data_IF_729931505679
#
_entry.id   IF_729931505679
#
_cell.length_a   1.000
_cell.length_b   1.000
_cell.length_c   1.000
_cell.angle_alpha   90.00
_cell.angle_beta   90.00
_cell.angle_gamma   90.00
#
_symmetry.space_group_name_H-M   'P 1'
#
loop_
_entity.id
_entity.type
_entity.pdbx_description
1 polymer ?
#
# COMPACT_ATOMS: atom_id res chain seq x y z
N UNK A 1 -4.37 -15.06 -17.13
CA UNK A 1 -3.89 -15.56 -15.76
C UNK A 1 -5.26 -16.27 -14.69
N UNK A 2 -5.61 -15.57 -14.17
CA UNK A 2 -7.25 -15.68 -13.75
C UNK A 2 -8.48 -16.79 -13.63
N UNK A 3 -8.58 -16.77 -15.87
CA UNK A 3 -9.10 -17.23 -16.73
C UNK A 3 -8.61 -18.87 -16.38
N UNK A 4 -7.47 -18.80 -16.64
CA UNK A 4 -6.36 -20.16 -16.76
C UNK A 4 -6.39 -20.80 -15.51
N UNK A 5 -6.18 -20.58 -14.53
CA UNK A 5 -6.35 -20.87 -13.09
C UNK A 5 -7.34 -21.79 -12.80
N UNK A 6 -8.98 -21.08 -13.15
CA UNK A 6 -9.90 -21.23 -12.74
C UNK A 6 -10.36 -22.22 -14.05
N UNK A 7 -10.25 -23.01 -14.57
CA UNK A 7 -10.95 -24.15 -16.16
C UNK A 7 -9.51 -25.09 -15.15
N UNK A 8 -9.20 -24.99 -14.36
CA UNK A 8 -8.94 -26.22 -13.77
C UNK A 8 -10.19 -27.08 -13.24
N UNK A 9 -11.07 -26.15 -12.45
CA UNK A 9 -11.96 -26.99 -11.83
C UNK A 9 -12.99 -27.41 -12.35
N UNK A 10 -12.82 -27.83 -14.11
CA UNK A 10 -13.78 -27.81 -15.15
C UNK A 10 -13.57 -29.27 -16.07
N UNK A 11 -12.12 -29.67 -15.63
CA UNK A 11 -11.24 -30.93 -16.35
C UNK A 11 -11.08 -31.60 -15.26
N UNK A 12 -10.54 -31.52 -13.54
CA UNK A 12 -9.80 -32.50 -12.95
C UNK A 12 -11.08 -32.74 -12.04
N UNK A 13 -10.73 -33.57 -11.37
CA UNK A 13 -11.46 -33.52 -10.19
C UNK A 13 -11.32 -33.04 -8.95
N UNK A 14 -12.32 -32.50 -8.28
CA UNK A 14 -12.27 -31.73 -7.33
C UNK A 14 -11.61 -32.20 -6.35
N UNK A 15 -10.56 -32.28 -5.70
CA UNK A 15 -10.34 -32.36 -4.64
C UNK A 15 -9.79 -31.24 -3.71
N UNK A 16 -10.18 -30.89 -2.54
CA UNK A 16 -10.21 -30.18 -1.26
C UNK A 16 -8.61 -29.41 -1.34
N UNK A 17 -7.65 -29.93 -1.79
CA UNK A 17 -6.74 -29.66 -2.06
C UNK A 17 -6.17 -28.46 -2.61
N UNK A 18 -6.73 -29.46 -4.38
CA UNK A 18 -6.44 -28.67 -5.46
C UNK A 18 -7.27 -27.31 -5.50
N UNK A 19 -8.31 -27.09 -4.97
CA UNK A 19 -9.44 -25.74 -4.37
C UNK A 19 -8.71 -24.99 -3.84
N UNK A 20 -7.61 -25.30 -2.60
CA UNK A 20 -7.12 -24.26 -1.95
C UNK A 20 -5.80 -23.92 -2.80
N UNK A 21 -5.42 -24.23 -3.39
CA UNK A 21 -3.98 -24.17 -4.36
C UNK A 21 -4.22 -23.22 -5.31
N UNK A 22 -5.33 -23.52 -6.49
CA UNK A 22 -6.27 -22.90 -7.66
C UNK A 22 -6.48 -21.60 -6.79
N UNK A 23 -7.44 -21.67 -5.25
CA UNK A 23 -7.43 -20.53 -4.97
C UNK A 23 -6.12 -19.18 -4.69
N UNK A 24 -5.13 -20.25 -4.12
CA UNK A 24 -4.37 -19.29 -3.53
C UNK A 24 -3.50 -18.64 -5.05
N UNK A 25 -3.37 -19.04 -5.59
CA UNK A 25 -2.90 -18.73 -7.18
C UNK A 25 -3.87 -17.72 -7.94
N UNK A 26 -5.16 -17.36 -8.02
CA UNK A 26 -5.91 -16.75 -8.69
C UNK A 26 -6.00 -15.32 -7.78
N UNK A 27 -5.88 -15.52 -6.18
CA UNK A 27 -6.14 -14.63 -5.51
C UNK A 27 -5.25 -13.41 -5.82
N UNK A 28 -3.85 -14.20 -5.33
CA UNK A 28 -2.97 -13.22 -5.98
C UNK A 28 -2.88 -12.22 -7.55
N UNK A 29 -3.39 -13.16 -8.31
CA UNK A 29 -3.63 -12.62 -9.71
C UNK A 29 -5.31 -11.33 -9.68
N UNK A 30 -5.58 -11.99 -9.21
CA UNK A 30 -6.77 -11.26 -8.17
C UNK A 30 -6.03 -9.47 -8.31
N UNK A 31 -5.68 -9.46 -7.18
CA UNK A 31 -4.73 -8.26 -6.15
C UNK A 31 -4.09 -7.56 -7.65
N UNK A 32 -3.29 -8.24 -8.14
CA UNK A 32 -2.91 -7.36 -9.69
C UNK A 32 -4.10 -6.92 -10.51
N UNK A 33 -4.59 -7.73 -10.72
CA UNK A 33 -5.87 -6.99 -11.60
C UNK A 33 -6.92 -5.92 -11.38
N UNK A 34 -6.84 -6.10 -9.73
CA UNK A 34 -8.01 -4.70 -8.57
C UNK A 34 -6.59 -3.52 -8.88
N UNK A 35 -5.39 -3.51 -8.80
CA UNK A 35 -4.35 -2.88 -8.86
C UNK A 35 -4.37 -2.08 -10.40
N UNK A 36 -4.27 -3.14 -11.65
CA UNK A 36 -4.16 -2.29 -12.24
C UNK A 36 -5.48 -1.47 -13.29
N UNK A 37 -6.67 -2.03 -12.72
CA UNK A 37 -7.94 -1.47 -13.07
C UNK A 37 -8.15 -0.35 -12.38
N UNK A 38 -7.62 -0.35 -11.07
CA UNK A 38 -8.13 0.71 -10.17
C UNK A 38 -7.37 2.17 -10.53
N UNK A 39 -5.94 1.98 -11.04
CA UNK A 39 -5.46 3.42 -11.90
C UNK A 39 -5.93 3.90 -12.87
N UNK A 40 -6.15 2.39 -13.73
CA UNK A 40 -6.30 2.72 -15.23
C UNK A 40 -8.17 3.57 -15.17
N UNK A 41 -8.97 3.19 -14.46
CA UNK A 41 -10.23 4.01 -14.19
C UNK A 41 -9.67 5.17 -13.88
N UNK A 42 -9.01 5.11 -12.73
CA UNK A 42 -8.60 6.85 -12.31
C UNK A 42 -7.38 7.41 -12.37
N UNK A 43 -7.07 6.86 -14.10
CA UNK A 43 -5.68 7.65 -14.49
C UNK A 43 -5.73 9.13 -14.42
N UNK A 44 -7.27 10.15 -14.89
CA UNK A 44 -7.13 11.37 -14.99
C UNK A 44 -7.67 11.74 -13.74
N UNK A 45 -7.92 11.02 -13.16
CA UNK A 45 -7.84 11.97 -11.06
C UNK A 45 -6.19 11.63 -10.51
N UNK A 46 -5.39 11.06 -11.48
CA UNK A 46 -4.00 10.41 -10.87
C UNK A 46 -3.57 11.54 -11.58
N UNK A 47 -3.36 12.12 -12.82
CA UNK A 47 -3.11 13.15 -13.39
C UNK A 47 -3.37 14.19 -12.42
N UNK A 48 -4.94 14.64 -12.16
CA UNK A 48 -4.79 15.78 -11.78
C UNK A 48 -4.41 16.11 -10.29
N UNK A 49 -4.25 14.93 -9.57
CA UNK A 49 -3.75 15.42 -7.91
C UNK A 49 -2.42 15.50 -8.34
N UNK A 50 -1.46 15.24 -9.52
CA UNK A 50 -0.21 15.09 -9.64
C UNK A 50 0.07 16.73 -10.32
N UNK A 51 -0.58 17.21 -10.96
CA UNK A 51 -0.66 19.15 -11.18
C UNK A 51 -0.96 20.14 -10.19
N UNK A 52 -1.83 19.43 -9.38
CA UNK A 52 -2.82 20.17 -8.33
C UNK A 52 -0.96 20.17 -6.94
N UNK A 53 -0.87 19.11 -6.89
CA UNK A 53 0.73 18.85 -6.31
C UNK A 53 2.47 19.72 -6.63
N UNK A 54 1.55 20.07 -8.12
CA UNK A 54 3.13 20.90 -8.94
C UNK A 54 2.62 22.22 -8.81
N UNK A 55 1.07 22.73 -8.69
CA UNK A 55 1.03 24.02 -8.74
C UNK A 55 1.35 24.99 -6.57
N UNK A 56 0.83 23.43 -5.81
CA UNK A 56 1.00 23.96 -4.28
C UNK A 56 2.37 24.04 -4.32
N UNK A 57 3.62 23.55 -4.64
CA UNK A 57 5.03 23.10 -4.53
C UNK A 57 5.11 24.88 -5.29
N UNK A 58 4.78 25.01 -6.29
CA UNK A 58 5.36 26.48 -6.91
C UNK A 58 4.30 27.72 -6.16
N UNK A 59 3.85 27.55 -5.36
CA UNK A 59 2.84 28.32 -4.80
C UNK A 59 3.68 28.54 -3.04
N UNK A 60 4.54 27.88 -2.54
CA UNK A 60 5.45 27.95 -1.60
C UNK A 60 6.66 29.05 -2.29
N UNK A 61 6.94 29.99 -0.85
CA UNK A 61 8.18 30.86 -1.12
C UNK A 61 9.19 30.84 -0.56
N UNK A 62 8.65 30.15 1.18
CA UNK A 62 9.37 30.38 1.80
C UNK A 62 10.56 29.47 1.46
N UNK A 63 11.87 29.22 2.10
CA UNK A 63 13.10 28.57 1.87
C UNK A 63 12.99 27.39 3.25
N UNK A 64 12.48 27.62 3.93
CA UNK A 64 12.16 26.24 5.08
C UNK A 64 10.91 25.42 4.82
N UNK A 65 10.01 26.51 4.42
CA UNK A 65 8.66 25.31 2.99
C UNK A 65 9.05 24.67 2.15
N UNK A 66 10.01 24.94 1.24
CA UNK A 66 10.70 24.14 0.59
C UNK A 66 11.35 23.03 1.08
N UNK A 67 12.20 23.12 1.83
CA UNK A 67 13.36 22.34 2.47
C UNK A 67 12.12 21.42 3.64
N UNK A 68 11.19 21.79 3.86
CA UNK A 68 9.73 21.07 4.72
C UNK A 68 9.72 20.23 3.41
N UNK A 69 8.98 20.51 2.14
CA UNK A 69 8.76 19.83 0.72
C UNK A 69 9.63 18.91 0.27
N UNK A 70 10.97 19.25 -0.21
CA UNK A 70 11.78 18.63 -0.38
C UNK A 70 12.39 17.38 0.70
N UNK A 71 12.25 17.36 1.93
CA UNK A 71 12.45 16.58 3.11
C UNK A 71 11.68 15.18 2.62
N UNK A 72 10.21 15.48 2.69
CA UNK A 72 8.99 14.39 2.35
C UNK A 72 9.55 14.03 0.97
N UNK A 73 9.61 14.49 0.11
CA UNK A 73 9.79 14.08 -1.31
C UNK A 73 11.41 13.25 -1.75
N UNK A 74 12.38 13.60 -0.25
CA UNK A 74 13.21 12.57 0.05
C UNK A 74 13.02 11.37 0.62
N UNK A 75 12.06 11.34 1.58
CA UNK A 75 11.92 10.27 2.43
C UNK A 75 10.86 9.52 1.13
N UNK A 76 9.78 9.66 0.41
CA UNK A 76 9.72 9.41 -0.60
C UNK A 76 10.31 8.29 -1.83
N UNK A 77 11.36 9.30 -2.22
CA UNK A 77 13.28 8.21 -2.93
C UNK A 77 13.50 7.29 -1.93
N UNK A 78 13.47 7.51 -0.78
CA UNK A 78 13.87 6.43 0.21
C UNK A 78 12.74 5.28 0.21
N UNK A 79 11.84 5.28 0.46
CA UNK A 79 10.78 4.27 0.62
C UNK A 79 10.76 3.87 -0.76
N UNK A 80 10.65 4.53 -1.77
CA UNK A 80 10.58 3.77 -3.16
C UNK A 80 11.48 2.93 -3.52
N UNK A 81 12.58 3.31 -3.43
CA UNK A 81 13.81 2.30 -3.68
C UNK A 81 13.83 1.21 -2.33
N UNK A 82 13.56 1.24 -1.11
CA UNK A 82 13.24 0.40 -0.41
C UNK A 82 12.85 -0.60 -0.94
N UNK A 83 11.54 -0.64 -0.68
CA UNK A 83 10.13 -1.30 -1.96
C UNK A 83 10.53 -1.99 -2.82
N UNK A 84 11.34 -1.20 -4.11
CA UNK A 84 11.63 -1.44 -4.73
C UNK A 84 12.43 -2.89 -5.28
N UNK A 85 13.72 -2.24 -4.23
CA UNK A 85 14.43 -3.58 -3.81
C UNK A 85 13.49 -4.76 -3.02
N UNK A 86 13.09 -4.70 -2.72
CA UNK A 86 12.39 -6.09 -1.89
C UNK A 86 11.46 -6.49 -2.66
N UNK A 87 10.80 -5.99 -3.73
CA UNK A 87 10.34 -6.52 -5.05
C UNK A 87 10.83 -7.00 -5.92
N UNK A 88 12.20 -6.91 -5.84
CA UNK A 88 13.39 -7.13 -7.15
C UNK A 88 13.48 -8.75 -6.10
N UNK A 89 14.06 -8.28 -5.14
CA UNK A 89 14.73 -9.75 -3.97
C UNK A 89 13.52 -10.81 -4.43
N UNK A 90 11.71 -10.54 -4.08
CA UNK A 90 10.79 -11.52 -3.90
C UNK A 90 10.91 -11.84 -5.03
N UNK A 91 11.07 -11.11 -6.23
CA UNK A 91 10.75 -11.70 -7.94
C UNK A 91 11.91 -12.36 -8.11
N UNK A 92 13.07 -12.46 -7.86
CA UNK A 92 13.94 -13.19 -8.46
C UNK A 92 14.17 -14.78 -7.60
N UNK A 93 13.21 -15.17 -6.74
CA UNK A 93 13.69 -16.43 -6.32
C UNK A 93 12.61 -17.54 -6.90
N UNK A 94 11.27 -16.47 -7.25
CA UNK A 94 10.34 -18.07 -7.93
C UNK A 94 10.50 -17.83 -9.48
N UNK A 95 11.19 -16.71 -10.03
CA UNK A 95 12.37 -16.81 -11.34
C UNK A 95 13.49 -17.65 -11.28
N UNK A 96 14.25 -17.71 -10.72
CA UNK A 96 15.54 -18.34 -10.83
C UNK A 96 15.32 -20.07 -10.51
N UNK A 97 14.55 -20.39 -9.56
CA UNK A 97 14.29 -21.52 -8.77
C UNK A 97 14.01 -22.62 -10.11
N UNK A 98 13.01 -22.34 -10.50
CA UNK A 98 12.58 -22.96 -11.98
C UNK A 98 13.96 -23.14 -13.28
N UNK A 99 14.45 -21.85 -13.32
CA UNK A 99 15.58 -22.41 -14.26
C UNK A 99 16.97 -23.07 -13.78
N UNK A 100 16.99 -22.81 -12.53
CA UNK A 100 18.13 -23.53 -11.95
C UNK A 100 18.01 -25.36 -11.84
N UNK A 101 16.64 -25.52 -11.66
CA UNK A 101 16.16 -26.43 -11.34
C UNK A 101 16.78 -27.94 -12.40
N UNK A 102 16.15 -27.54 -14.12
CA UNK A 102 16.97 -28.97 -15.07
C UNK A 102 18.72 -28.42 -15.11
N UNK A 103 19.05 -27.45 -15.02
CA UNK A 103 20.47 -27.13 -14.71
C UNK A 103 21.33 -28.51 -14.13
N UNK A 104 20.59 -28.48 -12.35
CA UNK A 104 21.29 -29.04 -11.47
C UNK A 104 21.16 -30.35 -12.02
N UNK A 105 19.87 -30.53 -12.57
CA UNK A 105 19.34 -32.48 -12.61
C UNK A 105 20.37 -32.94 -13.90
N UNK A 106 20.92 -31.82 -15.06
CA UNK A 106 21.63 -32.44 -15.98
C UNK A 106 22.93 -32.57 -15.52
N UNK A 107 23.51 -31.98 -14.28
CA UNK A 107 24.78 -32.18 -14.25
C UNK A 107 25.12 -33.50 -12.83
N UNK A 108 23.80 -33.12 -11.95
CA UNK A 108 23.72 -34.23 -11.13
C UNK A 108 23.53 -35.62 -11.58
N UNK A 109 23.13 -36.13 -12.98
CA UNK A 109 22.59 -37.25 -13.74
C UNK A 109 21.56 -37.55 -12.93
N UNK A 110 20.48 -36.88 -12.75
CA UNK A 110 19.53 -37.84 -11.87
C UNK A 110 18.60 -38.22 -12.97
N UNK A 111 17.56 -39.33 -12.58
CA UNK A 111 17.59 -40.20 -13.77
C UNK A 111 16.20 -39.47 -14.64
N UNK A 112 16.22 -39.86 -15.73
CA UNK A 112 15.00 -39.05 -16.81
C UNK A 112 13.73 -38.92 -16.16
N UNK A 113 13.10 -40.30 -15.42
CA UNK A 113 12.27 -40.35 -15.19
C UNK A 113 11.34 -39.63 -13.80
N UNK A 114 13.08 -39.44 -12.75
CA UNK A 114 12.43 -38.39 -11.64
C UNK A 114 12.72 -37.02 -12.03
N UNK A 115 12.89 -36.82 -13.13
CA UNK A 115 13.12 -35.13 -13.50
C UNK A 115 11.69 -35.30 -14.26
N UNK A 116 11.07 -36.32 -14.51
CA UNK A 116 9.35 -35.59 -15.22
C UNK A 116 8.27 -35.02 -14.10
N UNK A 117 8.70 -35.98 -12.98
CA UNK A 117 7.45 -35.18 -12.07
C UNK A 117 7.86 -34.19 -11.41
N UNK A 118 8.75 -33.49 -11.24
CA UNK A 118 9.95 -32.07 -10.83
C UNK A 118 9.93 -30.81 -11.44
N UNK A 119 9.25 -30.90 -12.59
CA UNK A 119 8.64 -29.94 -13.83
C UNK A 119 7.12 -29.49 -13.47
N UNK A 120 6.34 -30.29 -12.51
CA UNK A 120 5.11 -30.14 -12.20
C UNK A 120 5.12 -28.70 -11.62
N UNK A 121 5.12 -27.52 -12.19
CA UNK A 121 5.36 -26.10 -11.90
C UNK A 121 4.05 -25.83 -10.28
N UNK A 122 4.96 -24.99 -9.46
CA UNK A 122 4.29 -24.88 -8.39
C UNK A 122 2.55 -24.41 -8.80
N UNK A 123 2.57 -23.52 -9.76
CA UNK A 123 1.50 -23.05 -10.04
C UNK A 123 1.18 -23.82 -11.25
N UNK A 124 -0.41 -25.03 -10.42
CA UNK A 124 -0.99 -25.83 -11.12
C UNK A 124 -1.78 -24.69 -12.21
N UNK A 125 -1.80 -24.64 -13.19
CA UNK A 125 -2.08 -23.92 -14.57
C UNK A 125 -2.67 -24.95 -15.88
N UNK A 126 -3.69 -25.54 -16.20
CA UNK A 126 -4.25 -26.48 -17.26
C UNK A 126 -3.91 -25.37 -18.84
N UNK A 127 -2.82 -25.31 -19.80
CA UNK A 127 -3.01 -24.34 -20.90
C UNK A 127 -3.15 -25.25 -21.89
N UNK A 128 -3.89 -26.23 -21.59
CA UNK A 128 -4.62 -26.87 -22.72
C UNK A 128 -4.10 -27.05 -24.41
N UNK A 129 -2.47 -27.33 -23.82
CA UNK A 129 -1.28 -27.46 -24.60
C UNK A 129 -0.48 -28.56 -23.63
N UNK A 130 -0.05 -29.41 -25.11
CA UNK A 130 1.10 -30.53 -24.25
C UNK A 130 2.03 -29.74 -23.74
N UNK A 131 1.94 -29.73 -22.21
CA UNK A 131 3.27 -29.11 -21.09
C UNK A 131 4.61 -29.71 -21.43
N UNK A 132 5.07 -30.74 -21.81
CA UNK A 132 6.29 -31.23 -21.89
C UNK A 132 6.52 -30.64 -23.13
N UNK A 133 6.17 -30.32 -24.13
CA UNK A 133 6.66 -29.94 -25.35
C UNK A 133 6.79 -28.18 -25.46
N UNK A 134 5.96 -27.71 -24.44
CA UNK A 134 6.23 -26.00 -24.82
C UNK A 134 6.46 -25.64 -23.52
N UNK A 135 7.48 -26.15 -22.36
CA UNK A 135 7.48 -26.29 -21.07
C UNK A 135 8.39 -24.56 -20.75
N UNK A 136 9.10 -24.31 -22.12
CA UNK A 136 9.89 -23.40 -21.81
C UNK A 136 8.80 -22.24 -22.26
N UNK A 137 8.16 -21.84 -23.19
CA UNK A 137 7.10 -20.91 -23.19
C UNK A 137 6.37 -20.52 -21.94
N UNK A 138 5.58 -21.86 -21.77
CA UNK A 138 4.77 -21.96 -20.69
C UNK A 138 5.89 -21.14 -19.31
N UNK A 139 7.21 -21.48 -19.05
CA UNK A 139 7.99 -20.89 -18.04
C UNK A 139 8.19 -19.15 -18.55
N UNK A 140 8.31 -18.73 -19.08
CA UNK A 140 8.70 -17.97 -20.00
C UNK A 140 7.06 -16.86 -19.96
N UNK A 141 6.03 -16.98 -20.18
CA UNK A 141 4.96 -16.91 -20.04
C UNK A 141 4.53 -16.63 -18.49
N UNK A 142 4.80 -17.23 -17.56
CA UNK A 142 4.80 -17.09 -16.16
C UNK A 142 5.53 -16.07 -15.67
N UNK A 143 6.89 -15.99 -16.27
CA UNK A 143 8.17 -15.42 -15.85
C UNK A 143 7.34 -13.90 -15.90
N UNK A 144 7.31 -13.11 -17.66
CA UNK A 144 6.88 -12.31 -17.87
C UNK A 144 5.60 -11.74 -17.13
N UNK A 145 4.25 -12.81 -17.04
CA UNK A 145 3.00 -12.03 -16.16
C UNK A 145 3.66 -11.79 -14.52
N UNK A 146 4.47 -12.30 -13.55
CA UNK A 146 4.95 -12.35 -12.41
C UNK A 146 5.61 -11.06 -12.17
N UNK A 147 6.38 -10.61 -13.64
CA UNK A 147 7.28 -9.29 -14.27
C UNK A 147 6.40 -7.87 -14.10
N UNK A 148 5.34 -8.33 -15.11
CA UNK A 148 4.34 -7.15 -15.30
C UNK A 148 4.10 -7.06 -14.41
N UNK A 149 3.32 -8.08 -12.76
CA UNK A 149 2.40 -7.93 -12.18
C UNK A 149 3.18 -6.90 -11.00
N UNK A 150 4.45 -7.48 -10.56
CA UNK A 150 5.63 -7.19 -9.53
C UNK A 150 5.78 -5.37 -9.97
N UNK A 151 6.02 -5.09 -11.33
CA UNK A 151 5.99 -3.73 -11.45
C UNK A 151 4.73 -3.21 -11.45
N UNK A 152 3.59 -3.39 -12.11
CA UNK A 152 2.63 -2.91 -11.95
C UNK A 152 1.98 -2.28 -10.33
N UNK A 153 2.18 -3.77 -9.23
CA UNK A 153 2.55 -3.42 -7.55
C UNK A 153 2.88 -2.58 -7.04
N UNK A 154 4.18 -2.69 -7.37
CA UNK A 154 5.19 -1.41 -7.00
C UNK A 154 5.39 -0.21 -7.61
N UNK A 155 4.68 0.00 -8.70
CA UNK A 155 4.65 1.64 -9.16
C UNK A 155 3.27 1.97 -8.73
N UNK A 156 2.30 1.20 -8.74
CA UNK A 156 1.07 1.84 -8.45
C UNK A 156 1.60 2.02 -7.01
N UNK A 157 1.92 1.33 -5.94
CA UNK A 157 1.67 1.42 -4.75
C UNK A 157 2.95 2.38 -3.74
N UNK A 158 4.28 2.76 -4.57
CA UNK A 158 5.10 3.71 -4.29
C UNK A 158 4.56 4.97 -5.29
N UNK A 159 3.65 5.24 -5.84
CA UNK A 159 3.31 6.48 -6.36
C UNK A 159 2.39 6.99 -5.32
N UNK A 160 0.73 6.17 -5.04
CA UNK A 160 0.32 6.30 -3.78
C UNK A 160 1.04 6.94 -2.54
N UNK A 161 1.94 5.94 -2.69
CA UNK A 161 2.92 6.36 -0.85
C UNK A 161 3.19 7.87 -1.35
N UNK A 162 3.87 8.12 -2.39
CA UNK A 162 4.44 9.40 -2.17
C UNK A 162 3.31 10.60 -2.49
N UNK A 163 2.29 10.26 -3.10
CA UNK A 163 1.12 11.15 -2.57
C UNK A 163 0.63 11.41 -1.33
N UNK A 164 0.65 10.43 -0.34
CA UNK A 164 0.49 10.46 1.10
C UNK A 164 1.14 11.26 1.81
N UNK A 165 2.27 10.92 1.70
CA UNK A 165 3.71 11.27 2.17
C UNK A 165 4.06 13.35 1.64
N UNK A 166 3.04 13.61 0.49
CA UNK A 166 3.57 14.94 0.25
C UNK A 166 2.35 15.41 0.80
N UNK A 167 1.16 14.47 0.93
CA UNK A 167 -0.27 15.25 2.18
C UNK A 167 0.38 15.32 3.37
N UNK A 168 0.96 14.83 3.89
CA UNK A 168 1.93 15.14 5.40
C UNK A 168 2.74 16.04 5.04
N UNK A 169 3.24 16.37 4.17
CA UNK A 169 4.41 17.35 4.16
C UNK A 169 3.56 18.96 4.03
N UNK A 170 2.37 18.62 3.59
CA UNK A 170 1.37 20.01 3.53
C UNK A 170 0.92 20.10 4.58
N UNK A 171 0.89 19.53 5.46
CA UNK A 171 -0.06 19.13 6.72
C UNK A 171 1.52 20.00 7.83
N UNK A 172 2.38 19.31 7.81
CA UNK A 172 3.69 19.99 8.19
C UNK A 172 3.79 21.36 8.41
N UNK A 173 3.61 21.99 6.94
CA UNK A 173 3.66 23.32 6.16
C UNK A 173 2.89 24.00 7.32
N UNK A 174 1.09 23.50 7.18
CA UNK A 174 0.96 24.34 7.64
C UNK A 174 0.89 24.56 9.10
N UNK A 175 1.39 23.81 9.96
CA UNK A 175 1.58 23.69 11.35
C UNK A 175 3.30 24.91 11.86
N UNK A 176 3.69 24.34 10.55
CA UNK A 176 4.86 25.24 10.87
C UNK A 176 4.53 26.82 10.50
N UNK A 177 3.57 27.21 9.67
CA UNK A 177 2.94 28.87 9.16
C UNK A 177 2.11 29.28 10.55
N UNK A 178 1.62 27.93 11.50
CA UNK A 178 0.70 28.32 12.48
C UNK A 178 2.00 28.61 13.97
N UNK A 179 3.03 28.23 14.07
CA UNK A 179 4.26 28.24 14.76
C UNK A 179 4.74 29.66 14.85
N UNK A 180 4.77 29.45 13.04
CA UNK A 180 5.89 30.72 13.06
C UNK A 180 4.88 32.03 12.99
N UNK A 181 3.86 32.39 12.70
CA UNK A 181 3.12 33.72 13.11
C UNK A 181 3.04 33.76 14.11
N UNK A 182 2.79 33.31 15.00
CA UNK A 182 3.01 33.51 16.56
C UNK A 182 4.31 33.51 17.26
N UNK A 183 5.17 32.59 17.17
CA UNK A 183 6.71 32.69 17.34
C UNK A 183 7.37 34.23 17.04
N UNK A 184 7.22 35.03 16.51
CA UNK A 184 8.01 36.35 15.84
C UNK A 184 7.56 37.23 16.87
N UNK A 185 6.43 36.79 17.61
CA UNK A 185 6.13 38.34 18.58
C UNK A 185 5.42 38.43 19.78
N UNK A 186 5.59 36.94 20.44
CA UNK A 186 5.81 36.53 21.95
C UNK A 186 6.78 37.96 22.50
N UNK A 187 7.88 38.39 22.22
CA UNK A 187 8.91 39.26 23.06
C UNK A 187 8.49 40.73 22.42
N UNK A 188 7.65 41.14 21.67
CA UNK A 188 7.33 42.74 21.58
C UNK A 188 5.61 43.21 21.89
N UNK A 189 5.54 44.15 21.99
CA UNK A 189 4.35 44.70 22.09
C UNK A 189 3.92 44.61 21.00
N UNK A 190 2.55 44.17 20.48
CA UNK A 190 1.94 44.32 19.49
C UNK A 190 1.92 45.50 18.72
N UNK A 191 1.79 45.73 17.72
CA UNK A 191 1.47 47.17 16.90
C UNK A 191 0.24 46.34 15.88
N UNK A 192 -0.82 47.85 15.80
CA UNK A 192 -1.20 47.27 14.95
C UNK A 192 -0.80 46.81 13.43
N UNK A 193 -0.12 47.04 12.19
CA UNK A 193 0.67 46.14 11.77
C UNK A 193 1.06 44.85 11.91
N UNK A 194 1.10 44.53 13.22
CA UNK A 194 1.81 43.12 13.61
C UNK A 194 0.91 42.30 13.75
N UNK A 195 -0.83 42.64 14.33
CA UNK A 195 -1.75 41.79 14.13
C UNK A 195 -2.43 41.56 12.96
N UNK A 196 -2.64 42.60 11.60
CA UNK A 196 -2.48 42.46 10.53
C UNK A 196 -1.56 41.01 10.26
N UNK A 197 -0.29 41.03 10.17
CA UNK A 197 0.65 40.44 9.94
C UNK A 197 0.29 38.71 10.50
N UNK A 198 -0.03 38.91 11.33
CA UNK A 198 -0.47 37.72 12.36
C UNK A 198 -1.93 36.97 11.97
N UNK A 199 -2.81 38.03 11.54
CA UNK A 199 -4.23 37.19 10.59
C UNK A 199 -3.91 36.75 9.41
N UNK A 200 -3.00 37.30 8.92
CA UNK A 200 -2.70 37.10 7.19
C UNK A 200 -2.06 35.48 7.15
N UNK A 201 -1.12 35.53 8.06
CA UNK A 201 0.04 33.98 7.84
C UNK A 201 -0.96 33.06 8.88
N UNK A 202 -1.72 33.23 9.90
CA UNK A 202 -2.69 32.26 10.19
C UNK A 202 -3.44 32.04 9.36
N UNK A 203 -4.13 32.95 7.86
CA UNK A 203 -5.19 32.80 7.11
C UNK A 203 -4.62 31.72 6.27
N UNK A 204 -3.21 32.17 5.81
CA UNK A 204 -2.01 31.57 4.93
C UNK A 204 -1.82 29.27 5.71
N UNK A 205 -1.65 29.49 6.46
CA UNK A 205 -1.85 28.42 7.50
C UNK A 205 -3.10 27.56 6.93
N UNK A 206 -4.26 28.12 7.79
CA UNK A 206 -5.44 27.46 7.81
C UNK A 206 -5.98 26.99 5.79
N UNK A 207 -5.56 27.79 4.68
CA UNK A 207 -5.51 27.59 3.78
C UNK A 207 -5.01 26.50 3.08
N UNK A 208 -3.75 26.26 3.19
CA UNK A 208 -3.17 25.29 2.86
C UNK A 208 -3.40 23.62 3.62
N UNK A 209 -3.98 23.98 5.12
CA UNK A 209 -4.53 22.29 5.92
C UNK A 209 -5.24 22.47 5.05
N UNK A 210 -6.59 23.33 4.66
CA UNK A 210 -7.53 22.78 3.79
C UNK A 210 -7.63 22.37 2.54
N UNK A 211 -6.21 23.01 2.07
CA UNK A 211 -5.66 22.35 0.43
C UNK A 211 -4.94 20.70 1.14
N UNK A 212 -4.44 20.74 1.79
CA UNK A 212 -4.21 19.23 2.38
C UNK A 212 -5.34 18.27 2.33
N UNK A 213 -6.49 18.87 3.31
CA UNK A 213 -7.48 17.81 3.54
C UNK A 213 -7.84 17.62 2.35
N UNK A 214 -8.47 18.55 1.98
CA UNK A 214 -8.94 18.39 0.00
C UNK A 214 -8.20 17.25 -0.51
N UNK A 215 -7.24 17.87 -0.57
CA UNK A 215 -6.31 16.70 -1.65
C UNK A 215 -6.13 15.38 -1.19
N UNK A 216 -5.70 14.72 0.13
CA UNK A 216 -6.22 13.41 0.92
C UNK A 216 -7.54 13.04 0.61
N UNK A 217 -8.72 13.65 0.61
CA UNK A 217 -9.82 13.17 0.32
C UNK A 217 -9.48 13.22 -0.74
N UNK A 218 -9.65 13.53 -1.70
CA UNK A 218 -9.59 13.69 -3.08
C UNK A 218 -9.19 12.10 -3.65
N UNK A 219 -7.43 12.09 -3.00
CA UNK A 219 -6.55 10.80 -3.56
C UNK A 219 -7.64 9.30 -2.99
N UNK A 220 -8.05 9.92 -1.45
CA UNK A 220 -8.90 8.50 -0.90
C UNK A 220 -10.28 7.71 -1.83
N UNK A 221 -11.15 8.85 -2.23
CA UNK A 221 -12.23 8.91 -2.20
C UNK A 221 -12.31 7.89 -3.85
N UNK A 222 -11.37 8.54 -4.80
CA UNK A 222 -10.81 7.77 -6.00
C UNK A 222 -10.84 6.08 -6.40
N UNK A 223 -10.06 5.99 -4.98
CA UNK A 223 -9.55 4.51 -4.79
C UNK A 223 -10.07 3.49 -4.07
N UNK A 224 -11.41 4.07 -3.33
CA UNK A 224 -11.91 3.83 -2.23
C UNK A 224 -12.47 2.23 -2.58
N UNK A 225 -13.10 1.96 -3.56
CA UNK A 225 -13.82 1.02 -3.74
C UNK A 225 -12.46 -0.38 -3.79
N UNK A 226 -11.52 -0.15 -4.62
CA UNK A 226 -10.21 -0.58 -5.30
C UNK A 226 -9.79 -1.23 -3.54
N UNK A 227 -9.98 -0.16 -2.83
CA UNK A 227 -9.34 -0.62 -1.03
C UNK A 227 -9.71 -1.61 -0.41
N UNK A 228 -11.25 -1.55 -0.52
CA UNK A 228 -12.56 -2.48 -0.12
C UNK A 228 -11.57 -3.49 -0.17
N UNK A 229 -11.97 -3.64 -1.88
CA UNK A 229 -12.08 -4.95 -2.15
C UNK A 229 -10.57 -5.53 -2.23
N UNK A 230 -9.24 -4.76 -2.32
CA UNK A 230 -8.12 -5.41 -1.52
C UNK A 230 -8.37 -5.70 -0.59
N UNK A 231 -8.48 -5.27 0.59
CA UNK A 231 -8.83 -5.23 2.03
C UNK A 231 -9.24 -7.09 1.99
N UNK A 232 -10.53 -7.54 1.31
CA UNK A 232 -11.32 -8.56 0.97
C UNK A 232 -10.52 -9.61 0.97
N UNK A 233 -9.87 -9.62 -0.51
CA UNK A 233 -8.88 -10.49 -0.99
C UNK A 233 -8.01 -10.78 -0.14
N UNK A 234 -6.99 -9.38 0.27
CA UNK A 234 -6.11 -9.66 1.21
C UNK A 234 -6.07 -10.64 2.15
N UNK A 235 -6.76 -10.26 2.94
CA UNK A 235 -7.72 -11.24 4.29
C UNK A 235 -8.16 -12.98 3.58
N UNK A 236 -8.42 -13.03 2.60
CA UNK A 236 -8.46 -14.35 1.61
C UNK A 236 -7.18 -14.89 1.45
N UNK A 237 -6.67 -14.18 0.77
CA UNK A 237 -5.75 -14.79 0.47
C UNK A 237 -4.13 -15.07 1.30
N UNK A 238 -4.62 -14.06 2.20
CA UNK A 238 -3.28 -14.47 3.64
C UNK A 238 -3.74 -15.66 4.57
N UNK A 239 -4.85 -15.84 4.48
CA UNK A 239 -5.53 -17.18 5.35
C UNK A 239 -5.44 -18.68 4.60
N UNK A 240 -5.81 -18.73 3.21
CA UNK A 240 -5.44 -19.63 2.11
C UNK A 240 -3.88 -19.93 2.43
N UNK A 241 -2.86 -18.82 2.04
CA UNK A 241 -1.99 -18.77 2.17
C UNK A 241 -0.65 -19.47 3.16
N UNK A 242 -1.57 -19.10 4.10
CA UNK A 242 -1.08 -19.83 5.56
C UNK A 242 -1.25 -20.75 5.77
N UNK A 243 -2.44 -21.52 5.55
CA UNK A 243 -2.80 -22.55 5.77
C UNK A 243 -2.07 -23.71 4.71
N UNK A 244 -1.62 -23.09 2.84
CA UNK A 244 -0.91 -23.75 2.55
C UNK A 244 0.70 -24.13 2.38
N UNK A 245 1.15 -22.92 3.44
CA UNK A 245 2.46 -23.23 4.11
C UNK A 245 2.44 -24.20 5.14
N UNK A 246 1.03 -24.29 6.26
CA UNK A 246 0.68 -25.55 7.08
C UNK A 246 0.90 -26.86 6.36
N UNK A 247 0.11 -26.76 5.34
CA UNK A 247 0.08 -28.21 4.34
C UNK A 247 1.35 -28.64 3.82
N UNK A 248 1.84 -27.45 3.40
CA UNK A 248 3.27 -27.98 2.55
C UNK A 248 4.22 -28.26 3.42
N UNK A 249 4.47 -27.93 4.62
CA UNK A 249 5.18 -28.14 5.90
C UNK A 249 4.72 -30.15 6.05
N UNK A 250 3.41 -30.25 6.43
CA UNK A 250 3.09 -32.01 6.77
C UNK A 250 3.47 -32.08 5.60
N UNK A 251 3.66 -32.26 4.15
CA UNK A 251 3.77 -33.19 3.30
C UNK A 251 5.31 -32.56 2.96
N UNK A 252 6.13 -32.14 3.58
CA UNK A 252 7.50 -32.12 2.82
C UNK A 252 8.24 -31.54 1.69
N UNK A 253 6.84 -30.63 1.52
CA UNK A 253 7.60 -29.95 0.12
C UNK A 253 8.25 -28.64 0.07
N UNK A 254 8.95 -28.55 -0.02
CA UNK A 254 9.65 -27.32 0.64
C UNK A 254 9.79 -26.16 -0.44
N UNK A 255 9.70 -26.20 -1.73
CA UNK A 255 9.80 -25.40 -2.42
C UNK A 255 8.32 -24.80 -2.64
N UNK A 256 7.14 -25.15 -2.75
CA UNK A 256 5.41 -24.93 -2.05
C UNK A 256 5.72 -24.26 -0.84
N UNK A 257 6.53 -24.37 -0.13
CA UNK A 257 6.73 -24.17 1.62
C UNK A 257 7.49 -22.88 1.28
N UNK A 258 8.57 -22.30 0.27
CA UNK A 258 9.14 -21.28 0.06
C UNK A 258 8.55 -20.13 -0.46
N UNK A 259 7.52 -20.76 -1.74
CA UNK A 259 6.64 -19.84 -2.62
C UNK A 259 5.62 -19.27 -1.63
N UNK A 260 4.64 -19.99 -1.05
CA UNK A 260 3.65 -19.41 -0.30
C UNK A 260 3.91 -18.49 1.03
N UNK A 261 5.64 -18.68 1.59
CA UNK A 261 6.25 -17.61 2.93
C UNK A 261 6.61 -16.39 1.97
N UNK A 262 6.79 -16.14 1.15
CA UNK A 262 7.02 -15.24 0.48
C UNK A 262 5.86 -14.04 -0.42
N UNK A 263 4.92 -15.09 -0.47
CA UNK A 263 3.62 -14.11 -0.92
C UNK A 263 2.60 -14.09 0.15
N UNK A 264 2.99 -14.52 1.34
CA UNK A 264 2.58 -14.20 2.40
C UNK A 264 3.20 -12.88 3.41
N UNK A 265 4.38 -12.86 3.35
CA UNK A 265 5.52 -12.04 3.67
C UNK A 265 5.47 -10.27 2.85
N UNK A 266 5.19 -10.61 1.59
CA UNK A 266 4.32 -9.23 0.43
C UNK A 266 3.35 -8.74 0.76
N UNK A 267 2.35 -9.93 1.25
CA UNK A 267 1.12 -9.72 1.68
C UNK A 267 1.16 -8.72 2.70
N UNK A 268 1.53 -9.24 3.49
CA UNK A 268 2.09 -8.94 5.19
C UNK A 268 2.58 -7.19 4.72
N UNK A 269 3.77 -7.07 4.35
CA UNK A 269 4.35 -5.94 4.08
C UNK A 269 3.33 -5.21 2.86
N UNK A 270 2.61 -5.47 2.09
CA UNK A 270 1.32 -4.18 1.61
C UNK A 270 1.10 -3.79 2.66
N UNK A 271 0.35 -4.86 3.17
CA UNK A 271 -0.86 -4.04 4.06
C UNK A 271 -0.65 -4.10 5.22
N UNK A 272 0.52 -3.91 6.16
CA UNK A 272 1.71 -2.92 7.14
C UNK A 272 1.81 -1.66 6.22
N UNK A 273 2.41 -1.42 5.07
CA UNK A 273 2.42 -0.45 4.60
C UNK A 273 1.33 0.71 4.44
N UNK A 274 0.50 -0.18 3.70
CA UNK A 274 -0.85 0.99 3.64
C UNK A 274 -1.63 1.45 5.10
N UNK A 275 -1.63 0.85 6.20
CA UNK A 275 -2.16 0.84 7.25
C UNK A 275 -1.41 2.25 8.02
N UNK A 276 0.28 1.88 8.15
CA UNK A 276 1.03 2.41 8.20
C UNK A 276 1.66 4.31 7.77
N UNK A 277 1.19 4.33 6.21
CA UNK A 277 0.70 5.57 5.91
C UNK A 277 -0.46 6.18 6.25
N UNK A 278 -1.50 5.42 6.15
CA UNK A 278 -2.86 6.44 6.77
C UNK A 278 -2.98 6.36 8.10
N UNK A 279 -2.54 5.80 9.29
CA UNK A 279 -1.75 6.52 10.20
C UNK A 279 -1.23 7.56 10.50
N UNK A 280 -0.08 7.36 9.47
CA UNK A 280 1.03 8.95 9.39
C UNK A 280 0.03 10.19 8.87
N UNK A 281 -0.49 9.84 7.60
CA UNK A 281 -1.26 10.90 7.32
C UNK A 281 -2.56 11.66 8.44
N UNK A 282 -2.84 10.61 9.29
CA UNK A 282 -3.88 10.99 10.49
C UNK A 282 -3.07 11.79 11.49
N UNK A 283 -1.69 11.16 11.56
CA UNK A 283 -1.10 11.58 12.70
C UNK A 283 -0.62 13.23 12.49
N UNK A 284 0.03 13.54 11.07
CA UNK A 284 0.07 14.77 10.67
C UNK A 284 -1.07 15.77 10.60
N UNK A 285 -2.18 15.33 10.20
CA UNK A 285 -3.21 16.00 10.54
C UNK A 285 -3.54 16.72 11.99
N UNK A 286 -3.44 15.57 13.41
CA UNK A 286 -3.32 15.83 14.96
C UNK A 286 -2.40 16.55 14.92
N UNK A 287 -1.15 16.88 14.37
CA UNK A 287 -0.36 17.46 14.91
C UNK A 287 -0.42 18.91 14.17
N UNK A 288 -1.32 19.27 13.11
CA UNK A 288 -1.66 20.75 13.11
C UNK A 288 -2.68 21.42 14.34
N UNK A 289 -3.84 20.47 14.92
CA UNK A 289 -4.55 20.96 15.94
C UNK A 289 -3.50 20.40 16.80
N UNK A 290 -2.54 19.88 17.04
CA UNK A 290 -1.27 20.30 18.43
C UNK A 290 -0.76 21.61 18.15
N UNK A 291 -0.21 22.10 16.99
CA UNK A 291 0.80 23.30 16.60
C UNK A 291 -0.75 24.12 16.85
N UNK A 292 -1.88 24.30 16.71
CA UNK A 292 -2.83 25.01 17.07
C UNK A 292 -3.04 25.36 18.21
N UNK A 293 -3.13 24.55 18.73
CA UNK A 293 -3.64 24.13 20.60
C UNK A 293 -2.27 24.98 20.90
N UNK A 294 -0.70 24.88 21.14
CA UNK A 294 0.71 25.03 21.81
C UNK A 294 0.38 26.56 21.36
N UNK A 295 0.29 27.11 20.22
CA UNK A 295 0.65 28.62 20.37
C UNK A 295 -0.02 29.38 21.25
N UNK A 296 0.56 30.98 21.49
CA UNK A 296 0.00 31.74 22.48
C UNK A 296 -1.54 32.27 21.61
N UNK A 297 -2.25 31.47 21.22
CA UNK A 297 -3.73 32.15 20.50
C UNK A 297 -4.29 33.20 21.27
N UNK A 298 -3.60 33.04 22.81
CA UNK A 298 -5.26 33.75 23.25
C UNK A 298 -3.93 35.06 23.84
N UNK A 299 -3.14 35.72 23.35
CA UNK A 299 -2.68 36.87 22.98
C UNK A 299 -2.45 37.71 21.13
N UNK A 300 -3.24 36.07 20.70
CA UNK A 300 -3.47 36.94 19.07
C UNK A 300 -4.87 37.95 18.68
N UNK A 301 -5.10 38.59 18.12
CA UNK A 301 -6.24 39.28 17.46
C UNK A 301 -7.74 38.67 17.87
N UNK A 302 -8.89 39.02 17.68
CA UNK A 302 -9.86 38.28 18.37
C UNK A 302 -10.38 37.68 16.74
N UNK A 303 -9.52 37.90 15.75
CA UNK A 303 -10.09 37.38 14.91
C UNK A 303 -9.54 36.16 14.30
N UNK A 304 -8.28 36.06 14.84
CA UNK A 304 -7.17 35.00 14.80
C UNK A 304 -8.29 34.10 15.72
N UNK A 305 -8.06 34.69 16.70
CA UNK A 305 -8.90 33.58 18.22
C UNK A 305 -9.89 33.02 17.22
N UNK A 306 -11.03 33.54 16.76
CA UNK A 306 -11.97 32.80 15.96
C UNK A 306 -11.66 31.69 15.33
N UNK A 307 -10.68 32.15 14.41
CA UNK A 307 -9.89 31.12 12.96
C UNK A 307 -9.01 29.37 13.88
N UNK A 308 -8.70 30.12 15.17
CA UNK A 308 -7.99 28.79 15.49
C UNK A 308 -8.80 27.94 16.30
N UNK A 309 -9.56 28.76 17.22
CA UNK A 309 -11.19 27.68 17.40
C UNK A 309 -12.03 27.44 16.79
N UNK A 310 -12.02 27.65 15.37
CA UNK A 310 -12.30 26.71 14.18
C UNK A 310 -11.96 26.02 13.74
N UNK A 311 -10.29 25.98 14.67
CA UNK A 311 -9.07 24.66 14.14
C UNK A 311 -9.35 23.48 14.94
N UNK A 312 -9.50 24.13 16.36
CA UNK A 312 -9.46 23.52 17.36
C UNK A 312 -10.61 22.57 17.65
N UNK A 313 -12.37 23.05 16.79
CA UNK A 313 -13.51 22.65 16.99
C UNK A 313 -13.68 21.68 16.09
N UNK A 314 -12.84 21.59 14.61
CA UNK A 314 -13.00 21.10 14.01
C UNK A 314 -12.38 19.58 14.33
N UNK A 315 -13.10 18.45 14.70
CA UNK A 315 -12.45 17.13 15.51
C UNK A 315 -11.56 16.31 14.34
N UNK A 316 -10.49 15.99 14.78
CA UNK A 316 -9.72 15.26 13.67
C UNK A 316 -10.54 14.15 13.46
N UNK A 317 -11.60 13.54 14.03
CA UNK A 317 -12.80 13.05 13.52
C UNK A 317 -13.34 13.02 12.12
N UNK A 318 -12.89 13.80 11.55
CA UNK A 318 -13.52 14.19 9.90
C UNK A 318 -12.90 13.33 9.15
N UNK A 319 -11.11 13.43 9.43
CA UNK A 319 -10.13 12.83 8.47
C UNK A 319 -9.74 11.33 9.30
N UNK A 320 -10.76 10.47 9.60
CA UNK A 320 -10.79 9.08 9.98
C UNK A 320 -10.62 8.41 8.52
N UNK A 321 -9.79 8.16 8.58
CA UNK A 321 -9.64 7.59 6.64
C UNK A 321 -10.85 5.98 6.19
N UNK A 322 -11.96 6.53 6.80
CA UNK A 322 -12.69 5.31 6.59
C UNK A 322 -13.19 5.08 5.15
N UNK A 323 -12.55 3.79 5.04
CA UNK A 323 -12.37 3.26 3.63
C UNK A 323 -14.61 1.90 4.10
N UNK A 324 -14.83 3.02 2.92
CA UNK A 324 -16.34 2.21 2.45
C UNK A 324 -17.11 2.18 4.29
N UNK A 325 -17.27 2.95 4.84
CA UNK A 325 -17.82 3.23 6.11
C UNK A 325 -17.18 2.53 6.86
N UNK A 326 -16.90 1.30 6.53
CA UNK A 326 -16.88 0.25 7.80
C UNK A 326 -15.47 0.15 7.98
N UNK A 327 -14.02 0.87 7.37
CA UNK A 327 -13.01 0.12 7.77
C UNK A 327 -11.89 1.70 8.05
N UNK A 328 -11.83 1.83 8.94
CA UNK A 328 -10.42 2.53 9.44
C UNK A 328 -9.28 2.52 9.18
N UNK A 329 -8.54 3.30 8.22
CA UNK A 329 -7.27 2.45 7.79
C UNK A 329 -6.26 2.69 9.16
N UNK A 330 -5.54 2.42 9.94
CA UNK A 330 -4.63 2.08 10.87
C UNK A 330 -3.87 1.04 11.75
N UNK A 331 -2.89 1.42 12.16
CA UNK A 331 -2.09 0.20 12.33
C UNK A 331 -2.79 -1.13 13.30
N UNK A 332 -4.07 -0.79 14.09
CA UNK A 332 -4.72 -1.11 15.07
C UNK A 332 -5.61 -2.40 13.78
N UNK A 333 -5.86 -1.20 12.65
CA UNK A 333 -6.71 -2.16 11.42
C UNK A 333 -5.70 -3.47 11.13
N UNK A 334 -4.28 -2.77 11.11
CA UNK A 334 -3.59 -3.74 10.49
C UNK A 334 -3.61 -5.07 11.25
N UNK A 335 -3.60 -5.10 12.71
CA UNK A 335 -3.52 -5.46 13.45
C UNK A 335 -5.29 -6.64 13.45
N UNK A 336 -6.03 -6.04 13.62
CA UNK A 336 -7.27 -6.81 13.24
C UNK A 336 -7.29 -7.57 11.77
N UNK A 337 -6.83 -7.45 10.54
CA UNK A 337 -6.88 -8.11 9.41
C UNK A 337 -6.07 -9.34 9.42
N UNK A 338 -4.73 -9.28 10.38
CA UNK A 338 -4.20 -10.31 10.74
C UNK A 338 -4.53 -11.24 11.40
N UNK A 339 -5.51 -11.02 12.56
CA UNK A 339 -6.27 -11.90 13.60
C UNK A 339 -7.67 -12.18 12.93
N UNK A 340 -7.65 -11.47 11.89
CA UNK A 340 -9.29 -12.31 10.91
C UNK A 340 -8.59 -13.57 9.88
N UNK A 341 -6.98 -13.08 9.45
CA UNK A 341 -7.24 -14.04 8.56
C UNK A 341 -6.34 -15.35 9.31
N UNK A 342 -6.02 -15.19 10.51
CA UNK A 342 -5.35 -16.26 11.61
C UNK A 342 -6.73 -16.88 11.62
N UNK A 343 -7.77 -16.75 12.27
CA UNK A 343 -8.99 -17.20 12.75
C UNK A 343 -9.38 -17.87 11.60
N UNK A 344 -9.26 -17.22 10.03
CA UNK A 344 -10.39 -17.93 9.00
C UNK A 344 -9.17 -19.43 8.89
N UNK A 345 -7.70 -19.34 9.23
CA UNK A 345 -6.85 -20.58 8.99
C UNK A 345 -7.23 -21.56 9.29
N UNK A 346 -7.61 -20.71 11.18
CA UNK A 346 -7.65 -22.18 12.22
C UNK A 346 -8.96 -22.51 12.31
N UNK A 347 -9.70 -22.38 11.35
CA UNK A 347 -11.26 -22.39 11.24
C UNK A 347 -10.89 -23.53 9.80
N UNK A 348 -10.25 -23.41 8.91
CA UNK A 348 -9.96 -24.02 7.86
C UNK A 348 -9.12 -25.65 8.29
N UNK A 349 -8.56 -25.25 9.24
CA UNK A 349 -7.89 -26.81 9.87
C UNK A 349 -8.71 -27.24 10.45
N UNK A 350 -9.13 -26.80 11.43
CA UNK A 350 -10.03 -27.38 12.24
C UNK A 350 -11.18 -28.26 11.29
N UNK A 351 -11.38 -28.00 10.04
CA UNK A 351 -12.25 -28.89 9.29
C UNK A 351 -11.69 -30.13 8.40
N UNK A 352 -10.27 -30.27 8.73
CA UNK A 352 -8.86 -30.88 8.17
C UNK A 352 -9.23 -32.38 9.30
N UNK A 353 -9.24 -31.87 10.37
CA UNK A 353 -9.68 -32.75 11.55
C UNK A 353 -10.97 -33.54 11.33
#
# INVERSE_FOLDING_TARGET
MTIISLTIFLTTECTSLLVIKVLCTTTFCIIYVIKYNSFWINARNVKHLMERLQQICNELKDENEINIMKKYGNNTKHYTTAITLFCICTVLIPTIIPILKPIFNIVLHVNKSQSREIIHFTIIQEYFIDQEKYSFLIMLHMNTFICIGAITLTGTGTMLLGYMEHGCGMFKIASYRMEQAMRIKVFKKISTKDEIMIHKEIIYAVDIHRKAIKYVELLLSNFEGSFVLLILVGVISLSLNLFAIFWAISVGNKEDCIFHFIFVSCVLVYMFLANYFAQEVLNHNNNVHASAYNVHWYIAPIQTQKLILFILQKESKIFVLKLGKLFSASLESFAMLIKLSISYFTFMYSMQQ
#
